data_IF_381370647554
#
_entry.id   IF_381370647554
#
_cell.length_a   1.000
_cell.length_b   1.000
_cell.length_c   1.000
_cell.angle_alpha   90.00
_cell.angle_beta   90.00
_cell.angle_gamma   90.00
#
_symmetry.space_group_name_H-M   'P 1'
#
loop_
_entity.id
_entity.type
_entity.pdbx_description
1 polymer ?
#
# COMPACT_ATOMS: atom_id res chain seq x y z
N UNK A 1 23.43 46.26 53.85
CA UNK A 1 22.89 45.13 53.46
C UNK A 1 21.50 45.01 53.17
N UNK A 2 21.30 44.75 51.58
CA UNK A 2 19.99 44.35 50.64
C UNK A 2 19.49 43.02 50.86
N UNK A 3 18.80 42.64 51.47
CA UNK A 3 17.86 41.63 51.24
C UNK A 3 17.10 41.49 50.09
N UNK A 4 18.20 39.84 49.73
CA UNK A 4 17.45 39.30 48.09
C UNK A 4 16.56 38.83 48.40
N UNK A 5 14.82 39.37 47.11
CA UNK A 5 13.61 38.91 47.32
C UNK A 5 13.33 37.49 47.06
N UNK A 6 12.44 36.98 48.19
CA UNK A 6 11.81 35.45 48.45
C UNK A 6 11.33 34.84 46.83
N UNK A 7 11.48 35.84 46.14
CA UNK A 7 11.00 35.26 44.63
C UNK A 7 11.56 34.02 43.74
N UNK A 8 13.55 34.98 43.49
CA UNK A 8 14.04 33.84 42.46
C UNK A 8 14.69 32.61 42.97
N UNK A 9 14.35 31.84 44.45
CA UNK A 9 14.70 31.05 44.64
C UNK A 9 14.01 30.00 44.58
N UNK A 10 12.35 30.50 44.52
CA UNK A 10 11.33 29.59 43.85
C UNK A 10 11.15 28.88 42.51
N UNK A 11 11.27 30.57 41.69
CA UNK A 11 11.35 30.64 40.22
C UNK A 11 12.73 29.39 39.77
N UNK A 12 13.90 29.76 39.97
CA UNK A 12 14.94 28.35 39.84
C UNK A 12 14.54 27.48 40.44
N UNK A 13 13.60 26.69 42.00
CA UNK A 13 13.55 25.49 41.64
C UNK A 13 12.69 24.92 40.64
N UNK A 14 11.45 25.61 40.31
CA UNK A 14 10.36 25.23 39.37
C UNK A 14 10.81 24.78 38.42
N UNK A 15 11.84 25.48 37.83
CA UNK A 15 12.51 25.47 36.43
C UNK A 15 13.53 24.11 36.39
N UNK A 16 14.09 23.76 37.72
CA UNK A 16 14.66 22.67 37.57
C UNK A 16 14.12 21.49 38.05
N UNK A 17 12.37 21.42 38.66
CA UNK A 17 12.22 20.70 38.47
C UNK A 17 10.93 20.25 37.38
N UNK A 18 10.60 20.93 36.78
CA UNK A 18 10.22 20.63 35.78
C UNK A 18 11.22 20.30 34.21
N UNK A 19 11.94 20.75 34.57
CA UNK A 19 13.39 20.75 33.55
C UNK A 19 13.62 18.85 33.74
N UNK A 20 13.66 18.44 35.29
CA UNK A 20 14.06 17.01 35.16
C UNK A 20 12.66 16.32 34.71
N UNK A 21 11.98 16.78 35.07
CA UNK A 21 10.39 16.21 34.59
C UNK A 21 10.56 15.70 33.23
N UNK A 22 10.86 16.82 31.87
CA UNK A 22 10.76 17.30 30.77
C UNK A 22 12.30 15.81 30.54
N UNK A 23 13.26 16.04 31.10
CA UNK A 23 14.11 14.88 31.15
C UNK A 23 13.94 13.73 31.25
N UNK A 24 13.30 13.54 32.14
CA UNK A 24 13.14 12.28 32.53
C UNK A 24 11.91 11.54 31.60
N UNK A 25 10.95 12.19 30.96
CA UNK A 25 10.00 11.97 30.31
C UNK A 25 11.12 11.28 28.84
N UNK A 26 12.02 12.41 28.54
CA UNK A 26 12.47 12.22 27.04
C UNK A 26 13.54 10.88 27.11
N UNK A 27 13.89 10.53 28.42
CA UNK A 27 14.89 9.36 28.40
C UNK A 27 14.28 8.16 28.96
N UNK A 28 12.57 8.40 29.20
CA UNK A 28 11.94 7.03 29.57
C UNK A 28 11.36 6.30 28.44
N UNK A 29 11.06 8.15 27.46
CA UNK A 29 10.52 7.89 25.85
C UNK A 29 11.54 6.97 24.98
N UNK A 30 12.90 7.40 25.15
CA UNK A 30 14.27 6.57 24.80
C UNK A 30 14.64 5.85 24.86
N UNK A 31 14.45 5.53 26.38
CA UNK A 31 14.96 4.16 26.76
C UNK A 31 13.46 3.09 26.55
N UNK A 32 11.95 3.36 26.02
CA UNK A 32 11.01 2.50 26.27
C UNK A 32 11.39 2.15 24.23
N UNK A 33 11.72 2.87 23.29
CA UNK A 33 11.62 2.97 22.23
C UNK A 33 13.19 1.52 22.35
N UNK A 34 14.14 2.24 22.93
CA UNK A 34 15.57 1.27 22.78
C UNK A 34 15.60 -0.03 23.13
N UNK A 35 14.69 -0.41 24.33
CA UNK A 35 13.78 -1.71 24.98
C UNK A 35 13.23 -2.52 24.35
N UNK A 36 12.29 -1.58 22.74
CA UNK A 36 11.47 -1.96 22.65
C UNK A 36 11.89 -2.93 20.97
N UNK A 37 13.20 -2.64 20.84
CA UNK A 37 13.76 -3.08 19.44
C UNK A 37 13.28 -2.36 18.38
N UNK A 38 14.04 -2.56 17.19
CA UNK A 38 13.88 -2.37 15.94
C UNK A 38 12.17 -2.89 15.55
N UNK A 39 11.35 -2.08 15.05
CA UNK A 39 10.06 -2.45 14.23
C UNK A 39 9.98 -3.82 13.92
N UNK A 40 8.87 -4.59 14.53
CA UNK A 40 9.31 -5.94 14.10
C UNK A 40 9.54 -6.03 11.90
N UNK A 41 8.78 -5.16 11.22
CA UNK A 41 8.32 -5.28 10.06
C UNK A 41 9.64 -5.00 9.36
N UNK A 42 11.01 -4.50 10.66
CA UNK A 42 12.12 -3.78 9.81
C UNK A 42 13.44 -5.99 9.46
N UNK A 43 12.89 -6.98 10.57
CA UNK A 43 13.72 -7.77 10.97
C UNK A 43 13.04 -9.01 11.05
N UNK A 44 11.48 -8.94 11.06
CA UNK A 44 10.69 -10.55 10.91
C UNK A 44 10.25 -10.41 9.58
N UNK A 45 10.48 -11.28 8.61
CA UNK A 45 10.01 -11.52 7.21
C UNK A 45 9.58 -13.02 7.25
N UNK A 46 7.59 -13.00 7.30
CA UNK A 46 7.36 -14.03 7.65
C UNK A 46 7.42 -15.38 6.19
N UNK A 47 7.92 -15.12 5.53
CA UNK A 47 8.26 -16.08 4.36
C UNK A 47 9.33 -16.52 4.62
N UNK A 48 10.55 -16.22 5.28
CA UNK A 48 11.45 -16.80 5.92
C UNK A 48 11.27 -18.01 7.11
N UNK A 49 9.86 -17.77 7.51
CA UNK A 49 9.74 -18.60 8.64
C UNK A 49 9.65 -20.05 8.30
N UNK A 50 9.86 -21.02 8.64
CA UNK A 50 9.45 -22.74 8.83
C UNK A 50 7.99 -23.18 8.15
N UNK A 51 7.17 -21.95 9.54
CA UNK A 51 6.15 -22.39 9.54
C UNK A 51 5.16 -20.58 9.81
N UNK A 52 5.13 -20.31 9.01
CA UNK A 52 4.22 -19.06 8.96
C UNK A 52 3.28 -19.20 9.39
N UNK A 53 2.56 -18.03 10.26
CA UNK A 53 1.51 -17.49 10.89
C UNK A 53 0.28 -17.32 9.84
N UNK A 54 -0.43 -18.23 9.36
CA UNK A 54 -1.78 -18.17 8.67
C UNK A 54 -2.81 -17.42 8.63
N UNK A 55 -3.32 -16.36 8.36
CA UNK A 55 -4.34 -15.63 8.35
C UNK A 55 -5.66 -16.35 8.63
N UNK A 56 -6.21 -15.43 9.49
CA UNK A 56 -7.48 -15.74 9.79
C UNK A 56 -9.07 -15.31 8.52
N UNK A 57 -9.35 -16.56 8.04
CA UNK A 57 -10.44 -16.08 7.20
C UNK A 57 -11.60 -15.93 7.73
N UNK A 58 -12.64 -15.34 7.19
CA UNK A 58 -14.38 -14.88 7.28
C UNK A 58 -14.90 -14.15 6.43
N UNK A 59 -15.59 -15.01 5.50
CA UNK A 59 -15.72 -14.53 4.47
C UNK A 59 -15.19 -14.21 3.57
N UNK A 60 -14.97 -12.72 2.78
CA UNK A 60 -14.14 -11.70 2.45
C UNK A 60 -13.26 -10.72 3.26
N UNK A 61 -12.98 -11.50 4.16
CA UNK A 61 -12.36 -10.87 5.76
C UNK A 61 -11.50 -11.40 5.80
N UNK A 62 -9.97 -11.34 6.10
CA UNK A 62 -8.50 -11.74 6.68
C UNK A 62 -7.99 -11.16 8.02
N UNK A 63 -7.71 -11.49 8.83
CA UNK A 63 -7.18 -11.06 10.12
C UNK A 63 -5.92 -11.55 10.99
N UNK A 64 -5.37 -10.72 11.13
CA UNK A 64 -4.36 -11.62 12.13
C UNK A 64 -3.72 -10.98 13.00
N UNK A 65 -2.68 -11.12 14.11
CA UNK A 65 -1.84 -10.57 15.13
C UNK A 65 -0.50 -9.40 14.66
N UNK A 66 -0.33 -9.99 13.20
CA UNK A 66 0.87 -9.34 13.07
C UNK A 66 1.20 -10.04 11.66
N UNK A 67 2.27 -10.20 11.77
CA UNK A 67 2.99 -10.70 10.06
C UNK A 67 2.65 -12.38 9.81
N UNK A 68 2.04 -12.45 8.76
CA UNK A 68 1.13 -13.52 8.45
C UNK A 68 0.73 -13.63 6.92
N UNK A 69 0.72 -15.07 6.78
CA UNK A 69 0.23 -15.63 5.19
C UNK A 69 -0.93 -15.67 4.86
N UNK A 70 -1.62 -14.99 3.93
CA UNK A 70 -3.07 -15.51 3.33
C UNK A 70 -2.99 -16.22 1.99
N UNK A 71 -3.76 -17.93 2.15
CA UNK A 71 -3.79 -18.56 1.59
C UNK A 71 -5.05 -17.82 0.72
N UNK A 72 -4.61 -17.42 -0.74
CA UNK A 72 -6.18 -17.18 -1.58
C UNK A 72 -7.17 -18.41 -2.01
N UNK A 73 -8.07 -18.25 -1.51
CA UNK A 73 -8.95 -19.50 -2.58
C UNK A 73 -8.86 -19.55 -3.80
N UNK A 74 -9.62 -20.51 -4.80
CA UNK A 74 -9.99 -20.31 -6.22
C UNK A 74 -10.23 -19.79 -6.71
N UNK A 75 -11.72 -19.42 -6.21
CA UNK A 75 -12.93 -18.26 -6.44
C UNK A 75 -12.17 -16.78 -7.04
N UNK A 76 -10.85 -16.29 -6.23
CA UNK A 76 -10.02 -14.84 -6.20
C UNK A 76 -8.67 -15.01 -6.89
N UNK A 77 -8.51 -16.40 -7.67
CA UNK A 77 -7.19 -16.64 -8.53
C UNK A 77 -7.83 -17.29 -9.17
N UNK A 78 -9.15 -17.28 -10.09
CA UNK A 78 -9.51 -18.00 -11.42
C UNK A 78 -10.17 -16.74 -11.85
N UNK A 79 -9.62 -15.34 -12.35
CA UNK A 79 -10.42 -14.73 -12.78
C UNK A 79 -9.94 -13.23 -12.99
N UNK A 80 -10.67 -12.09 -12.73
CA UNK A 80 -9.64 -10.83 -13.34
C UNK A 80 -9.23 -10.50 -11.91
N UNK A 81 -8.45 -9.86 -12.22
CA UNK A 81 -7.90 -8.57 -10.61
C UNK A 81 -8.55 -8.53 -9.40
N UNK A 82 -7.72 -8.98 -8.72
CA UNK A 82 -8.46 -8.20 -6.69
C UNK A 82 -8.03 -7.03 -6.32
N UNK A 83 -9.28 -6.55 -5.45
CA UNK A 83 -8.68 -5.53 -4.50
C UNK A 83 -8.38 -6.28 -3.45
N UNK A 84 -7.38 -5.24 -2.67
CA UNK A 84 -6.52 -5.89 -1.11
C UNK A 84 -7.34 -4.51 -0.76
N UNK A 85 -7.93 -4.38 0.41
CA UNK A 85 -8.47 -3.15 1.01
C UNK A 85 -8.04 -3.36 2.74
N UNK A 86 -7.41 -2.36 2.97
CA UNK A 86 -6.98 -2.59 4.56
C UNK A 86 -8.43 -1.53 5.47
N UNK A 87 -9.01 -2.16 6.20
CA UNK A 87 -10.34 -2.13 6.89
C UNK A 87 -10.44 -1.44 8.33
N UNK A 88 -9.09 -2.38 8.80
CA UNK A 88 -8.77 -1.94 10.59
C UNK A 88 -7.25 -2.42 10.44
N UNK A 89 -6.39 -1.81 11.67
CA UNK A 89 -5.45 -2.45 12.00
C UNK A 89 -4.44 -1.68 13.06
N UNK A 90 -3.96 -1.73 14.00
CA UNK A 90 -2.77 -0.93 14.57
C UNK A 90 -1.54 -1.44 13.79
N UNK A 91 -0.99 -0.40 13.73
CA UNK A 91 0.50 -0.72 12.98
C UNK A 91 0.46 0.60 11.64
N UNK A 92 1.39 1.49 11.58
CA UNK A 92 1.09 2.79 10.92
C UNK A 92 1.21 2.13 9.65
N UNK A 93 2.27 1.04 9.35
CA UNK A 93 2.28 0.60 8.05
C UNK A 93 2.34 -0.68 7.95
N UNK A 94 1.37 -1.45 6.94
CA UNK A 94 1.37 -2.36 6.25
C UNK A 94 1.62 -3.18 4.60
N UNK A 95 2.96 -3.52 5.39
CA UNK A 95 3.81 -3.89 3.71
C UNK A 95 3.14 -5.39 3.00
N UNK A 96 2.49 -5.14 2.12
CA UNK A 96 2.25 -6.45 1.46
C UNK A 96 2.85 -6.97 0.21
N UNK A 97 3.10 -8.34 0.00
CA UNK A 97 3.96 -8.80 -0.76
C UNK A 97 2.51 -10.22 -1.32
N UNK A 98 3.35 -10.65 -2.70
CA UNK A 98 2.70 -11.82 -3.41
C UNK A 98 3.56 -12.54 -3.82
N UNK A 99 3.30 -14.08 -3.35
CA UNK A 99 4.77 -15.01 -4.01
C UNK A 99 3.33 -15.39 -5.22
N UNK A 100 4.24 -16.77 -5.99
CA UNK A 100 3.17 -17.73 -7.10
C UNK A 100 2.66 -19.13 -6.10
N UNK A 101 3.76 -19.42 -5.21
CA UNK A 101 3.18 -20.39 -3.86
C UNK A 101 4.00 -19.89 -2.51
N UNK A 102 3.65 -20.28 -1.49
CA UNK A 102 4.53 -20.28 -0.16
C UNK A 102 6.16 -21.04 0.20
N UNK A 103 6.21 -22.03 -1.18
CA UNK A 103 7.39 -22.40 -1.41
C UNK A 103 8.25 -21.46 -2.02
N UNK A 104 7.56 -20.66 -2.92
CA UNK A 104 8.20 -19.95 -3.69
C UNK A 104 9.33 -18.82 -3.43
N UNK A 105 8.43 -18.53 -2.01
CA UNK A 105 9.05 -16.99 -1.71
C UNK A 105 10.02 -17.42 -0.26
N UNK A 106 10.02 -18.66 -0.34
CA UNK A 106 11.47 -19.25 0.35
C UNK A 106 13.05 -19.10 -0.16
N UNK A 107 12.85 -19.18 -1.94
CA UNK A 107 13.84 -18.82 -2.94
C UNK A 107 13.94 -17.73 -2.99
N UNK A 108 12.30 -16.61 -3.68
CA UNK A 108 12.64 -15.85 -4.54
C UNK A 108 11.99 -14.73 -3.07
N UNK A 109 12.21 -13.45 -3.60
CA UNK A 109 11.32 -12.37 -2.81
C UNK A 109 10.19 -12.04 -2.73
N UNK A 110 9.03 -11.90 -2.67
CA UNK A 110 7.92 -11.66 -2.34
C UNK A 110 7.64 -10.39 -3.48
N UNK A 111 7.16 -10.41 -4.73
CA UNK A 111 6.76 -9.15 -5.37
C UNK A 111 6.10 -8.17 -3.97
N UNK A 112 6.60 -7.02 -4.51
CA UNK A 112 5.88 -5.95 -3.63
C UNK A 112 4.74 -5.69 -4.31
N UNK A 113 3.44 -5.53 -3.15
CA UNK A 113 2.39 -4.88 -3.79
C UNK A 113 2.25 -3.53 -3.25
N UNK A 114 2.93 -3.09 -2.41
CA UNK A 114 2.83 -1.90 -1.87
C UNK A 114 3.01 -1.83 -0.57
N UNK A 115 2.75 -0.46 0.18
CA UNK A 115 2.26 -0.54 1.83
C UNK A 115 0.78 0.16 1.99
N UNK A 116 0.16 -0.57 2.50
CA UNK A 116 -1.48 -0.27 2.97
C UNK A 116 -1.21 0.68 4.43
N UNK A 117 -1.99 1.92 4.24
CA UNK A 117 -1.89 2.79 5.82
C UNK A 117 -3.00 3.36 5.51
N UNK A 118 -2.94 4.62 6.53
CA UNK A 118 -4.26 5.48 6.68
C UNK A 118 -4.87 6.46 5.54
N UNK A 119 -4.03 6.64 4.73
CA UNK A 119 -4.23 6.99 3.42
C UNK A 119 -4.07 6.43 1.85
N UNK A 120 -3.03 5.60 1.74
CA UNK A 120 -3.38 4.73 1.01
C UNK A 120 -3.80 3.07 1.46
N UNK A 121 -5.34 3.14 1.36
CA UNK A 121 -6.01 1.89 1.85
C UNK A 121 -6.17 0.62 1.45
N UNK A 122 -6.22 0.63 -0.51
CA UNK A 122 -6.07 -0.35 -0.66
C UNK A 122 -5.12 -0.10 -2.20
N UNK A 123 -5.11 -1.73 -2.70
CA UNK A 123 -4.31 -1.89 -3.74
C UNK A 123 -4.71 -3.09 -4.75
N UNK A 124 -4.36 -3.31 -5.83
CA UNK A 124 -5.08 -4.52 -6.85
C UNK A 124 -3.72 -5.20 -6.99
N UNK A 125 -4.01 -6.53 -7.66
CA UNK A 125 -3.12 -7.40 -8.20
C UNK A 125 -4.01 -8.11 -8.59
N UNK A 126 -3.36 -9.43 -9.71
CA UNK A 126 -3.73 -10.64 -10.35
C UNK A 126 -3.10 -11.61 -9.62
N UNK A 127 -4.06 -12.40 -9.30
CA UNK A 127 -3.82 -14.02 -8.87
C UNK A 127 -3.77 -14.83 -9.98
N UNK A 128 -2.96 -15.77 -9.40
CA UNK A 128 -3.33 -17.13 -10.50
C UNK A 128 -3.27 -18.62 -9.21
N UNK A 129 -4.13 -19.89 -9.50
CA UNK A 129 -4.49 -20.64 -8.35
C UNK A 129 -2.78 -21.13 -7.66
N UNK A 130 -3.53 -21.07 -6.65
CA UNK A 130 -2.00 -21.44 -5.61
C UNK A 130 -1.14 -20.33 -5.02
N UNK A 131 -1.35 -18.70 -5.76
CA UNK A 131 -1.10 -17.64 -4.88
C UNK A 131 -0.81 -17.27 -3.76
N UNK A 132 -0.40 -16.56 -3.02
CA UNK A 132 -0.02 -16.50 -1.84
C UNK A 132 0.45 -15.05 -1.17
N UNK A 133 -0.34 -14.30 -0.87
CA UNK A 133 -0.43 -12.90 0.15
C UNK A 133 0.77 -12.69 1.36
N UNK A 134 1.43 -11.53 1.69
CA UNK A 134 2.30 -12.08 2.71
C UNK A 134 1.74 -10.65 3.18
N UNK A 135 1.73 -10.49 4.22
CA UNK A 135 1.44 -9.46 5.00
C UNK A 135 2.70 -9.27 6.57
N UNK A 136 3.19 -8.15 6.61
CA UNK A 136 4.30 -8.10 7.32
C UNK A 136 4.10 -6.44 8.00
N UNK A 137 4.06 -6.33 9.08
CA UNK A 137 3.47 -5.19 10.15
C UNK A 137 3.86 -5.28 11.42
N UNK A 138 3.55 -4.10 12.31
CA UNK A 138 4.19 -4.46 13.94
C UNK A 138 2.82 -4.44 14.47
N UNK A 139 1.67 -5.13 14.33
CA UNK A 139 0.21 -4.82 15.13
C UNK A 139 -0.88 -5.57 14.56
N UNK A 140 -1.80 -6.09 14.80
CA UNK A 140 -2.82 -6.31 14.52
C UNK A 140 -3.51 -6.25 13.27
N UNK A 141 -4.04 -6.51 12.59
CA UNK A 141 -4.96 -6.00 10.60
C UNK A 141 -6.05 -6.80 10.54
N UNK A 142 -6.69 -6.33 9.45
CA UNK A 142 -7.80 -6.64 8.77
C UNK A 142 -8.22 -6.47 7.58
N UNK A 143 -7.78 -6.98 6.44
CA UNK A 143 -7.84 -6.36 5.35
C UNK A 143 -9.32 -7.66 4.54
N UNK A 144 -9.71 -6.83 3.98
CA UNK A 144 -10.76 -7.16 3.12
C UNK A 144 -10.68 -7.25 1.11
N UNK A 145 -10.79 -8.48 0.86
CA UNK A 145 -10.21 -9.07 -0.39
C UNK A 145 -10.97 -9.77 -1.08
N UNK A 146 -11.16 -9.22 -2.26
CA UNK A 146 -12.90 -9.03 -3.37
C UNK A 146 -12.03 -8.95 -4.54
N UNK A 147 -12.81 -9.61 -5.94
CA UNK A 147 -12.94 -9.31 -6.80
C UNK A 147 -12.66 -7.71 -6.97
N UNK A 148 -11.88 -7.22 -7.97
CA UNK A 148 -11.67 -5.84 -8.13
C UNK A 148 -13.24 -5.42 -9.21
N UNK A 149 -13.57 -3.84 -8.67
CA UNK A 149 -14.56 -3.75 -9.24
C UNK A 149 -14.30 -2.54 -10.16
N UNK A 150 -13.69 -2.48 -11.71
CA UNK A 150 -13.00 -1.48 -12.23
C UNK A 150 -14.23 -1.41 -13.04
N UNK A 151 -14.02 0.07 -14.27
CA UNK A 151 -14.89 0.48 -14.90
C UNK A 151 -14.27 0.10 -16.50
N UNK A 152 -15.46 -0.71 -17.26
CA UNK A 152 -14.68 -0.91 -18.23
C UNK A 152 -14.40 0.21 -19.95
N UNK A 153 -13.15 0.15 -19.99
CA UNK A 153 -12.98 0.83 -20.80
C UNK A 153 -12.45 0.57 -22.35
N UNK A 154 -13.81 0.63 -23.26
CA UNK A 154 -13.63 0.41 -24.89
C UNK A 154 -12.37 0.94 -25.68
N UNK A 155 -12.38 2.01 -26.10
CA UNK A 155 -11.95 2.94 -26.57
C UNK A 155 -11.18 4.51 -26.25
N UNK A 156 -11.91 4.98 -25.16
CA UNK A 156 -11.27 5.99 -24.30
C UNK A 156 -12.27 6.34 -23.06
N UNK A 157 -11.82 6.84 -22.18
CA UNK A 157 -12.57 7.35 -20.99
C UNK A 157 -11.82 8.68 -20.59
N UNK A 158 -12.61 9.54 -19.58
CA UNK A 158 -12.12 11.14 -19.15
C UNK A 158 -12.54 10.84 -18.19
N UNK A 159 -12.00 11.50 -16.81
CA UNK A 159 -12.24 11.37 -14.96
C UNK A 159 -11.55 12.71 -14.39
N UNK A 160 -12.19 12.93 -12.96
CA UNK A 160 -11.91 13.31 -12.42
C UNK A 160 -11.42 12.02 -10.32
N UNK A 161 -9.94 12.23 -10.00
CA UNK A 161 -10.20 11.61 -8.76
C UNK A 161 -9.74 9.91 -9.38
N UNK A 162 -9.29 9.70 -8.05
CA UNK A 162 -8.82 7.92 -7.85
C UNK A 162 -9.88 6.70 -8.76
N UNK A 163 -9.22 5.97 -9.49
CA UNK A 163 -9.91 5.08 -10.12
C UNK A 163 -9.40 3.82 -10.85
N UNK A 164 -10.01 2.92 -10.83
CA UNK A 164 -9.59 1.70 -11.28
C UNK A 164 -10.07 1.28 -12.90
N UNK A 165 -9.85 1.47 -13.91
CA UNK A 165 -10.18 0.83 -14.88
C UNK A 165 -9.75 -0.39 -15.52
N UNK A 166 -10.46 -1.37 -16.40
CA UNK A 166 -10.10 -1.93 -17.04
C UNK A 166 -10.14 -2.63 -18.50
N UNK A 167 -9.28 -2.76 -19.30
CA UNK A 167 -8.97 -2.87 -20.67
C UNK A 167 -9.15 -4.76 -20.60
N UNK A 168 -10.00 -4.74 -22.11
CA UNK A 168 -10.00 -6.82 -22.39
C UNK A 168 -9.54 -6.64 -23.68
N UNK A 169 -9.06 -5.80 -24.38
CA UNK A 169 -8.77 -5.65 -26.04
C UNK A 169 -7.51 -5.99 -26.47
N UNK A 170 -7.27 -5.96 -27.45
CA UNK A 170 -6.08 -6.86 -27.90
C UNK A 170 -4.89 -6.05 -28.25
N UNK A 171 -5.11 -4.53 -27.66
CA UNK A 171 -4.07 -3.16 -27.74
C UNK A 171 -3.35 -3.54 -26.82
N UNK A 172 -1.92 -3.07 -26.57
CA UNK A 172 -1.25 -3.28 -25.68
C UNK A 172 -0.22 -1.92 -25.65
N UNK A 173 -0.86 -0.54 -25.75
CA UNK A 173 -0.68 0.53 -26.16
C UNK A 173 -1.73 1.44 -25.59
N UNK A 174 -1.77 2.59 -25.16
CA UNK A 174 -2.93 3.68 -24.92
C UNK A 174 -1.97 4.73 -24.02
N UNK A 175 -2.69 6.11 -25.03
CA UNK A 175 -2.20 7.60 -24.62
C UNK A 175 -3.39 7.74 -23.31
N UNK A 176 -2.28 8.55 -22.67
CA UNK A 176 -2.94 8.77 -21.35
C UNK A 176 -2.71 10.64 -21.28
N UNK A 177 -3.30 11.45 -20.96
CA UNK A 177 -3.41 12.88 -20.65
C UNK A 177 -3.95 13.13 -19.33
N UNK A 178 -3.09 14.23 -18.67
CA UNK A 178 -3.33 14.89 -17.35
C UNK A 178 -3.69 16.22 -17.98
N UNK A 179 -4.30 16.85 -17.09
CA UNK A 179 -4.42 18.26 -17.52
C UNK A 179 -4.54 18.60 -15.89
N UNK A 180 -4.50 19.82 -15.38
CA UNK A 180 -4.84 20.96 -13.85
C UNK A 180 -3.35 20.95 -13.44
N UNK A 181 -3.89 20.89 -11.64
CA UNK A 181 -3.14 21.65 -10.94
C UNK A 181 -2.33 20.40 -10.47
N UNK A 182 -3.79 19.11 -10.07
CA UNK A 182 -3.24 18.62 -9.34
C UNK A 182 -1.69 16.90 -9.40
N UNK A 183 -1.43 16.48 -8.61
CA UNK A 183 -0.75 15.53 -8.74
C UNK A 183 -1.41 14.01 -9.42
N UNK A 184 -1.04 13.36 -10.51
CA UNK A 184 -1.25 12.27 -10.62
C UNK A 184 -0.57 10.68 -10.46
N UNK A 185 -0.85 9.67 -10.41
CA UNK A 185 0.11 8.48 -10.66
C UNK A 185 -0.83 7.35 -11.47
N UNK A 186 -0.29 6.94 -12.76
CA UNK A 186 -1.29 6.05 -13.38
C UNK A 186 -0.19 4.65 -13.12
N UNK A 187 -0.22 3.42 -12.94
CA UNK A 187 0.15 2.47 -12.73
C UNK A 187 -0.81 1.48 -13.66
N UNK A 188 0.12 0.63 -14.66
CA UNK A 188 -0.39 -0.31 -15.20
C UNK A 188 -0.50 -1.75 -14.80
N UNK A 189 -1.31 -2.89 -14.22
CA UNK A 189 -1.30 -4.07 -13.70
C UNK A 189 -1.96 -4.92 -15.44
N UNK A 190 -0.78 -6.16 -15.17
CA UNK A 190 -1.37 -7.13 -15.83
C UNK A 190 -1.00 -8.38 -15.26
N UNK A 191 -1.47 -9.65 -15.86
CA UNK A 191 -1.30 -10.50 -14.95
C UNK A 191 0.04 -11.50 -14.67
N UNK A 192 1.14 -10.99 -16.03
CA UNK A 192 2.37 -11.17 -16.19
C UNK A 192 3.51 -10.25 -14.84
N UNK A 193 3.20 -9.00 -14.89
CA UNK A 193 3.86 -8.13 -14.23
C UNK A 193 3.20 -6.56 -13.80
N UNK A 194 3.52 -6.10 -12.79
CA UNK A 194 3.03 -4.81 -12.45
C UNK A 194 4.12 -3.67 -12.84
N UNK A 195 3.33 -2.76 -13.91
CA UNK A 195 4.49 -1.68 -14.32
C UNK A 195 4.61 -0.91 -13.43
N UNK A 196 6.03 0.04 -13.82
CA UNK A 196 6.28 1.46 -13.20
C UNK A 196 5.54 2.19 -13.11
N UNK A 197 4.96 3.12 -11.85
CA UNK A 197 4.44 4.28 -11.69
C UNK A 197 4.60 5.59 -12.84
N UNK A 198 3.39 6.11 -13.47
CA UNK A 198 3.68 6.86 -14.44
C UNK A 198 3.50 8.00 -13.45
N UNK A 199 4.26 8.85 -12.92
CA UNK A 199 3.99 9.89 -11.77
C UNK A 199 3.80 11.38 -12.84
N UNK A 200 3.33 12.16 -12.62
CA UNK A 200 3.04 13.69 -13.39
C UNK A 200 2.72 14.80 -12.52
N UNK A 201 3.11 16.11 -12.99
CA UNK A 201 2.32 17.63 -12.54
C UNK A 201 2.29 18.03 -13.72
N UNK A 202 0.87 19.22 -13.53
CA UNK A 202 1.10 19.78 -15.01
C UNK A 202 0.62 18.89 -15.99
N UNK A 203 0.39 19.71 -17.25
CA UNK A 203 -0.20 18.78 -18.94
C UNK A 203 1.01 18.57 -18.80
N UNK A 204 0.26 16.48 -19.63
CA UNK A 204 1.11 15.87 -19.83
C UNK A 204 0.05 15.17 -21.02
N UNK A 205 1.29 14.72 -21.91
CA UNK A 205 0.70 13.64 -23.05
C UNK A 205 1.54 12.50 -23.15
N UNK A 206 1.36 11.22 -22.51
CA UNK A 206 2.33 10.33 -22.55
C UNK A 206 1.69 8.83 -23.16
N UNK A 207 2.62 7.87 -23.85
CA UNK A 207 1.67 6.73 -24.27
C UNK A 207 2.36 5.78 -23.43
N UNK A 208 1.38 4.97 -22.79
CA UNK A 208 1.59 3.85 -21.85
C UNK A 208 1.76 2.52 -22.72
N UNK A 209 2.51 1.46 -22.26
CA UNK A 209 2.88 0.47 -22.95
C UNK A 209 2.93 -0.76 -21.96
N UNK A 210 2.49 -1.91 -22.10
CA UNK A 210 2.67 -2.90 -21.79
C UNK A 210 2.71 -4.85 -22.09
N UNK A 211 3.27 -5.79 -21.25
CA UNK A 211 3.25 -6.81 -22.05
C UNK A 211 2.20 -7.21 -22.46
N UNK A 212 1.27 -8.20 -23.59
CA UNK A 212 0.33 -8.76 -24.04
C UNK A 212 -0.07 -9.50 -23.08
N UNK A 213 -1.69 -9.23 -22.36
CA UNK A 213 -2.37 -9.55 -21.47
C UNK A 213 -4.05 -9.73 -22.16
N UNK A 214 -4.58 -10.54 -21.43
CA UNK A 214 -6.13 -10.74 -21.84
C UNK A 214 -6.52 -9.63 -20.92
N UNK A 215 -5.82 -9.21 -19.82
CA UNK A 215 -6.77 -8.35 -19.20
C UNK A 215 -5.89 -7.49 -18.45
N UNK A 216 -5.86 -5.95 -18.90
CA UNK A 216 -5.24 -4.94 -18.13
C UNK A 216 -5.46 -3.78 -17.28
N UNK A 217 -5.61 -3.65 -16.16
CA UNK A 217 -5.91 -3.32 -15.01
C UNK A 217 -5.12 -1.80 -15.16
N UNK A 218 -5.90 -0.22 -15.29
CA UNK A 218 -5.69 0.76 -14.77
C UNK A 218 -5.64 1.01 -13.72
N UNK A 219 -4.56 1.88 -12.42
CA UNK A 219 -4.80 2.52 -11.35
C UNK A 219 -4.71 3.94 -11.44
N UNK A 220 -5.57 4.73 -11.58
CA UNK A 220 -5.19 6.21 -11.44
C UNK A 220 -5.32 6.77 -10.29
N UNK A 221 -4.24 7.00 -9.78
CA UNK A 221 -3.95 7.89 -8.50
C UNK A 221 -4.28 9.33 -8.57
N UNK A 222 -5.26 9.87 -8.31
CA UNK A 222 -5.20 11.41 -8.95
C UNK A 222 -5.77 12.44 -7.45
N UNK A 223 -4.81 13.26 -7.30
CA UNK A 223 -5.10 14.35 -6.23
C UNK A 223 -6.13 15.11 -6.75
N UNK A 224 -6.60 15.62 -5.21
CA UNK A 224 -7.78 17.04 -6.13
C UNK A 224 -6.91 17.98 -6.93
N UNK A 225 -7.60 18.13 -8.08
CA UNK A 225 -7.61 19.25 -9.57
C UNK A 225 -6.76 18.70 -10.33
N UNK A 226 -6.88 17.69 -10.51
CA UNK A 226 -6.14 16.96 -11.38
C UNK A 226 -7.32 16.06 -12.12
N UNK A 227 -7.57 16.34 -13.59
CA UNK A 227 -8.12 16.19 -14.64
C UNK A 227 -7.26 15.10 -15.58
N UNK A 228 -7.88 13.54 -15.87
CA UNK A 228 -7.31 12.89 -16.90
C UNK A 228 -7.97 12.40 -18.08
N UNK A 229 -7.80 11.60 -19.23
CA UNK A 229 -8.04 10.51 -20.47
C UNK A 229 -7.10 9.98 -20.51
N UNK A 230 -7.62 8.22 -20.69
CA UNK A 230 -7.23 7.46 -21.47
C UNK A 230 -7.67 7.20 -22.54
N UNK A 231 -6.93 6.67 -23.92
CA UNK A 231 -7.14 6.45 -24.90
C UNK A 231 -6.61 5.54 -25.01
N UNK A 232 -6.87 4.04 -25.25
CA UNK A 232 -6.83 2.72 -26.27
C UNK A 232 -7.01 2.78 -27.53
N UNK A 233 -5.67 2.67 -28.14
CA UNK A 233 -5.32 2.84 -29.69
C UNK A 233 -6.13 1.56 -30.01
N UNK A 234 -7.00 1.58 -30.87
CA UNK A 234 -7.74 0.28 -31.55
C UNK A 234 -6.71 -0.29 -32.55
N UNK A 235 -5.59 -0.93 -32.29
CA UNK A 235 -4.99 -1.38 -33.70
C UNK A 235 -5.87 -2.01 -34.67
N UNK A 236 -5.66 -1.15 -36.30
CA UNK A 236 -6.34 -1.26 -36.89
C UNK A 236 -6.42 -2.56 -37.22
N UNK A 237 -7.28 -3.43 -37.62
CA UNK A 237 -7.27 -4.98 -37.92
C UNK A 237 -6.34 -5.16 -39.31
#
# INVERSE_FOLDING_TARGET
MTAVPPGIRTYSALLWVVGAIVIGAIATTTVVSALSGPPRWLTDFPWERENPTIATQNGSTWSAPGNAMIVLPDELTTGSAIEVRRTSGQGELLFLGQSPSAEAARDELPQSLGILDAVNADTATFASPGTVLWVRTDGPWTLVIEPLQAETVDSAVSGTGTRYLRYDGPSNTAGFRHEGDGTITVEVLTAAEREAPVISLGVIDQQLTWSSSPEVVFHIIAEPGAVWSLSVDEGTP
#
